data_IF_905605576210
#
_entry.id   IF_905605576210
#
_cell.length_a   1.000
_cell.length_b   1.000
_cell.length_c   1.000
_cell.angle_alpha   90.00
_cell.angle_beta   90.00
_cell.angle_gamma   90.00
#
_symmetry.space_group_name_H-M   'P 1'
#
loop_
_entity.id
_entity.type
_entity.pdbx_description
1 polymer ?
#
# COMPACT_ATOMS: atom_id res chain seq x y z
N UNK A 1 -11.65 1.10 -14.63
CA UNK A 1 -12.58 0.12 -14.27
C UNK A 1 -11.64 -0.70 -13.03
N UNK A 2 -10.53 -0.51 -12.86
CA UNK A 2 -9.60 -1.19 -12.06
C UNK A 2 -10.03 -0.92 -10.52
N UNK A 3 -10.46 0.43 -10.52
CA UNK A 3 -11.32 1.11 -9.12
C UNK A 3 -12.86 0.34 -8.68
N UNK A 4 -12.93 0.09 -9.66
CA UNK A 4 -14.74 -0.54 -8.85
C UNK A 4 -14.61 -1.91 -7.66
N UNK A 5 -13.69 -2.72 -8.40
CA UNK A 5 -13.75 -3.68 -6.48
C UNK A 5 -13.62 -3.57 -5.59
N UNK A 6 -12.27 -2.25 -5.89
CA UNK A 6 -11.85 -1.38 -4.34
C UNK A 6 -13.47 -0.63 -3.72
N UNK A 7 -13.34 -0.10 -4.56
CA UNK A 7 -14.45 1.22 -4.34
C UNK A 7 -15.84 0.10 -3.67
N UNK A 8 -16.05 -1.33 -4.02
CA UNK A 8 -17.25 -2.15 -4.01
C UNK A 8 -16.74 -2.61 -2.47
N UNK A 9 -15.42 -3.30 -2.55
CA UNK A 9 -15.15 -3.74 -1.08
C UNK A 9 -15.07 -2.52 0.12
N UNK A 10 -14.86 -1.24 -0.45
CA UNK A 10 -14.95 -0.02 0.64
C UNK A 10 -16.52 0.08 0.91
N UNK A 11 -17.44 0.19 0.74
CA UNK A 11 -18.67 0.09 0.84
C UNK A 11 -19.15 -0.87 1.66
N UNK A 12 -18.64 -2.24 1.02
CA UNK A 12 -19.51 -3.17 1.53
C UNK A 12 -18.62 -3.67 3.01
N UNK A 13 -17.33 -3.41 3.73
CA UNK A 13 -16.86 -3.20 4.75
C UNK A 13 -17.30 -1.79 5.81
N UNK A 14 -18.04 -0.67 5.10
CA UNK A 14 -18.07 0.20 5.85
C UNK A 14 -19.80 -0.31 6.37
N UNK A 15 -20.13 -1.34 5.18
CA UNK A 15 -21.52 -1.94 5.95
C UNK A 15 -21.63 -3.11 6.95
N UNK A 16 -20.52 -3.63 6.62
CA UNK A 16 -20.35 -4.76 7.66
C UNK A 16 -20.41 -4.76 8.83
N UNK A 17 -20.98 -5.53 9.70
CA UNK A 17 -20.83 -5.86 11.46
C UNK A 17 -19.58 -6.91 11.76
N UNK A 18 -18.20 -6.08 10.93
CA UNK A 18 -17.07 -6.68 11.47
C UNK A 18 -16.54 -5.43 12.72
N UNK A 19 -15.42 -6.69 13.39
CA UNK A 19 -15.03 -6.00 14.21
C UNK A 19 -14.38 -4.50 13.84
N UNK A 20 -14.17 -3.66 14.76
CA UNK A 20 -13.79 -2.46 14.17
C UNK A 20 -12.13 -2.62 14.03
N UNK A 21 -11.58 -3.22 14.60
CA UNK A 21 -9.94 -3.49 14.14
C UNK A 21 -10.31 -3.90 12.78
N UNK A 22 -10.81 -4.96 12.32
CA UNK A 22 -10.43 -5.62 11.34
C UNK A 22 -10.92 -4.16 9.95
N UNK A 23 -12.03 -4.04 10.33
CA UNK A 23 -12.64 -2.77 9.24
C UNK A 23 -11.78 -1.79 9.28
N UNK A 24 -10.95 -1.44 10.37
CA UNK A 24 -9.79 -0.26 9.84
C UNK A 24 -8.84 -0.71 9.40
N UNK A 25 -8.24 -1.83 9.53
CA UNK A 25 -6.93 -1.81 8.49
C UNK A 25 -8.07 -2.23 7.02
N UNK A 26 -9.38 -3.10 6.84
CA UNK A 26 -9.72 -3.25 5.46
C UNK A 26 -9.61 -1.71 5.15
N UNK A 27 -10.44 -0.68 5.54
CA UNK A 27 -10.43 0.74 4.63
C UNK A 27 -8.88 0.97 4.70
N UNK A 28 -8.12 1.09 5.16
CA UNK A 28 -6.76 1.13 4.95
C UNK A 28 -6.07 0.91 3.83
N UNK A 29 -5.79 -0.40 4.03
CA UNK A 29 -5.76 -1.12 2.62
C UNK A 29 -6.21 -0.79 0.86
N UNK A 30 -8.43 -0.58 1.36
CA UNK A 30 -8.76 -0.21 -0.14
C UNK A 30 -8.19 1.41 -0.17
N UNK A 31 -8.09 2.13 1.32
CA UNK A 31 -7.60 3.50 0.73
C UNK A 31 -5.91 3.53 0.13
N UNK A 32 -4.60 2.77 0.09
CA UNK A 32 -3.44 2.54 -0.07
C UNK A 32 -4.05 1.87 -1.71
N UNK A 33 -4.43 0.69 -1.91
CA UNK A 33 -4.92 0.45 -3.37
C UNK A 33 -5.57 1.02 -3.93
N UNK A 34 -6.40 2.25 -3.89
CA UNK A 34 -7.14 3.77 -4.66
C UNK A 34 -5.62 4.14 -4.87
N UNK A 35 -4.49 4.89 -4.28
CA UNK A 35 -3.24 5.37 -4.00
C UNK A 35 -2.39 4.96 -5.29
N UNK A 36 -2.60 2.74 -5.18
CA UNK A 36 -2.08 2.32 -6.23
C UNK A 36 -2.58 2.38 -7.74
N UNK A 37 -4.29 3.22 -7.44
CA UNK A 37 -4.62 2.97 -8.87
C UNK A 37 -4.16 4.37 -9.42
N UNK A 38 -4.64 5.39 -8.55
CA UNK A 38 -3.71 6.92 -8.92
C UNK A 38 -2.67 6.64 -9.44
N UNK A 39 -1.97 6.32 -8.92
CA UNK A 39 -0.23 6.67 -9.01
C UNK A 39 0.00 5.31 -10.78
N UNK A 40 -0.99 4.34 -10.79
CA UNK A 40 -0.86 3.70 -12.25
C UNK A 40 -0.87 5.04 -13.34
N UNK A 41 -2.66 5.19 -12.83
CA UNK A 41 -2.93 5.97 -14.05
C UNK A 41 -2.50 7.27 -14.67
N UNK A 42 -1.35 7.93 -13.28
CA UNK A 42 -0.75 9.34 -13.68
C UNK A 42 0.25 8.33 -14.64
N UNK A 43 1.25 7.05 -13.95
CA UNK A 43 2.08 6.96 -14.90
C UNK A 43 1.89 6.29 -16.49
N UNK A 44 0.58 6.02 -16.03
CA UNK A 44 -0.17 5.95 -18.02
C UNK A 44 -0.09 6.88 -18.58
N UNK A 45 -0.91 8.00 -18.12
CA UNK A 45 -1.04 9.16 -19.01
C UNK A 45 0.87 9.64 -19.26
N UNK A 46 1.33 9.59 -18.00
CA UNK A 46 2.95 10.46 -18.52
C UNK A 46 2.99 9.51 -20.02
N UNK A 47 2.92 8.18 -19.87
CA UNK A 47 3.31 7.36 -20.86
C UNK A 47 3.12 7.72 -22.25
N UNK A 48 1.51 8.05 -22.43
CA UNK A 48 0.89 8.22 -23.67
C UNK A 48 0.63 9.36 -24.09
N UNK A 49 1.01 10.41 -23.01
CA UNK A 49 0.92 12.11 -23.72
C UNK A 49 2.54 12.29 -23.73
N UNK A 50 3.37 12.16 -22.94
CA UNK A 50 5.07 13.03 -22.45
C UNK A 50 5.87 11.91 -23.33
N UNK A 51 5.50 10.49 -23.40
CA UNK A 51 6.70 9.75 -23.88
C UNK A 51 6.32 8.66 -25.40
N UNK A 52 7.04 10.47 -26.11
CA UNK A 52 6.93 9.69 -27.93
C UNK A 52 7.96 9.13 -28.46
N UNK A 53 9.38 8.71 -27.30
CA UNK A 53 10.51 8.14 -28.23
C UNK A 53 10.57 7.48 -27.29
N UNK A 54 10.37 5.86 -28.15
CA UNK A 54 10.60 4.41 -27.30
C UNK A 54 11.96 3.57 -28.20
N UNK A 55 12.34 4.04 -29.03
CA UNK A 55 12.66 2.88 -29.66
C UNK A 55 14.06 3.61 -29.77
N UNK A 56 14.85 4.16 -29.16
CA UNK A 56 16.29 4.64 -29.44
C UNK A 56 16.61 3.75 -28.13
N UNK A 57 18.19 3.20 -28.91
CA UNK A 57 19.10 2.51 -28.22
C UNK A 57 19.53 3.33 -26.43
N UNK A 58 19.42 4.43 -26.84
CA UNK A 58 19.72 5.16 -25.74
C UNK A 58 19.11 6.09 -24.76
N UNK A 59 18.15 5.18 -24.13
CA UNK A 59 16.50 5.65 -23.32
C UNK A 59 17.13 5.95 -22.00
N UNK A 60 17.09 7.11 -21.53
CA UNK A 60 17.87 7.81 -20.44
C UNK A 60 16.34 8.27 -20.08
N UNK A 61 16.01 8.11 -19.04
CA UNK A 61 14.12 7.89 -18.33
C UNK A 61 14.16 9.09 -17.79
N UNK A 62 13.02 9.98 -18.32
CA UNK A 62 13.05 11.07 -17.83
C UNK A 62 13.02 11.57 -16.63
N UNK A 63 13.25 12.90 -15.80
CA UNK A 63 13.35 12.05 -13.88
C UNK A 63 12.00 12.53 -13.45
N UNK A 64 10.61 12.93 -14.27
CA UNK A 64 9.61 12.62 -14.13
C UNK A 64 8.87 11.38 -13.60
N UNK A 65 9.37 10.40 -14.42
CA UNK A 65 9.33 8.73 -14.75
C UNK A 65 9.76 8.35 -13.95
N UNK A 66 11.23 8.58 -13.52
CA UNK A 66 11.55 8.26 -12.02
C UNK A 66 10.82 8.08 -10.69
N UNK A 67 10.51 9.62 -10.41
CA UNK A 67 9.71 9.70 -9.31
C UNK A 67 8.54 9.22 -9.21
N UNK A 68 7.47 9.33 -10.32
CA UNK A 68 6.49 8.62 -10.66
C UNK A 68 6.68 7.24 -10.45
N UNK A 69 7.22 6.35 -11.14
CA UNK A 69 7.76 4.99 -10.61
C UNK A 69 8.12 4.88 -9.25
N UNK A 70 9.03 5.78 -8.81
CA UNK A 70 9.30 5.50 -7.23
C UNK A 70 7.76 5.48 -5.87
N UNK A 71 7.31 6.84 -6.24
CA UNK A 71 5.98 6.71 -5.77
C UNK A 71 4.80 5.39 -6.21
N UNK A 72 4.90 5.16 -7.18
CA UNK A 72 4.00 3.55 -7.46
C UNK A 72 4.54 3.21 -6.49
N UNK A 73 6.29 1.99 -6.56
CA UNK A 73 6.59 1.59 -5.73
C UNK A 73 6.27 1.56 -4.50
N UNK A 74 6.47 2.98 -3.64
CA UNK A 74 5.92 2.88 -2.42
C UNK A 74 4.47 2.70 -1.88
N UNK A 75 3.82 3.08 -2.52
CA UNK A 75 2.71 3.13 -2.57
C UNK A 75 2.24 1.39 -2.46
N UNK A 76 2.69 0.29 -3.62
CA UNK A 76 2.51 -1.25 -3.96
C UNK A 76 3.21 -1.81 -2.82
N UNK A 77 4.51 -1.00 -2.45
CA UNK A 77 4.68 -1.93 -1.09
C UNK A 77 3.86 -1.52 0.28
N UNK A 78 3.52 -0.49 0.75
CA UNK A 78 2.60 0.15 1.25
C UNK A 78 1.39 -1.21 1.34
N UNK A 79 0.75 -1.07 0.46
CA UNK A 79 -0.57 -2.11 0.02
C UNK A 79 -0.35 -3.16 0.48
N UNK A 80 1.06 -3.81 0.09
CA UNK A 80 1.42 -5.17 0.37
C UNK A 80 1.60 -5.52 1.77
N UNK A 81 2.13 -4.22 2.78
CA UNK A 81 2.59 -4.46 4.01
C UNK A 81 0.94 -4.14 5.24
N UNK A 82 0.06 -3.48 4.23
CA UNK A 82 -1.49 -3.76 5.53
C UNK A 82 -1.58 -5.27 5.06
N UNK A 83 -1.87 -5.63 3.79
CA UNK A 83 -2.56 -6.87 3.24
C UNK A 83 -1.47 -8.18 3.90
N UNK A 84 -0.99 -7.87 4.36
CA UNK A 84 -0.21 -8.84 5.03
C UNK A 84 -0.40 -8.94 6.25
N UNK A 85 -0.46 -7.54 6.82
CA UNK A 85 -1.05 -7.05 8.20
C UNK A 85 -2.66 -7.66 8.39
N UNK A 86 -3.23 -7.82 7.36
CA UNK A 86 -4.67 -8.11 7.78
C UNK A 86 -4.16 -9.47 7.53
N UNK A 87 -4.03 -10.41 6.80
CA UNK A 87 -3.81 -12.22 6.63
C UNK A 87 -3.11 -12.89 8.67
N UNK A 88 -1.92 -11.24 8.96
CA UNK A 88 -2.02 -11.78 10.14
C UNK A 88 -2.73 -12.00 11.56
N UNK A 89 -3.57 -10.75 11.44
CA UNK A 89 -4.44 -10.34 11.99
C UNK A 89 -5.68 -11.44 12.32
N UNK A 90 -5.94 -11.90 10.61
CA UNK A 90 -7.05 -12.82 10.73
C UNK A 90 -6.38 -14.40 11.10
N UNK A 91 -5.44 -14.57 11.13
CA UNK A 91 -4.90 -15.82 11.73
C UNK A 91 -4.26 -15.92 13.17
N UNK A 92 -4.21 -14.69 13.92
CA UNK A 92 -4.58 -14.54 15.26
C UNK A 92 -5.67 -15.06 15.80
N UNK A 93 -6.83 -13.88 14.77
CA UNK A 93 -7.97 -14.23 15.44
C UNK A 93 -8.87 -15.71 15.25
N UNK A 94 -8.34 -16.61 14.42
CA UNK A 94 -8.49 -18.21 14.01
C UNK A 94 -8.15 -18.57 15.49
N UNK A 95 -6.32 -18.06 15.78
CA UNK A 95 -5.73 -19.13 16.82
C UNK A 95 -6.13 -19.00 18.04
N UNK A 96 -6.61 -18.03 18.38
CA UNK A 96 -6.95 -17.74 20.38
C UNK A 96 -8.34 -16.41 20.20
N UNK A 97 -9.75 -17.30 19.74
CA UNK A 97 -11.12 -16.12 19.53
C UNK A 97 -11.39 -15.41 20.91
N UNK A 98 -10.95 -16.28 22.24
CA UNK A 98 -11.57 -16.13 23.29
C UNK A 98 -10.75 -14.45 24.06
N UNK A 99 -9.51 -14.42 23.22
CA UNK A 99 -8.56 -13.60 23.89
C UNK A 99 -8.80 -12.37 22.72
N UNK A 100 -8.67 -12.50 21.73
CA UNK A 100 -9.07 -11.69 20.39
C UNK A 100 -9.89 -11.22 20.78
N UNK A 101 -11.05 -10.94 21.36
CA UNK A 101 -12.22 -9.85 21.80
C UNK A 101 -12.23 -9.11 22.46
N UNK A 102 -11.13 -9.96 23.82
CA UNK A 102 -11.01 -9.06 24.87
C UNK A 102 -9.84 -8.11 24.34
N UNK A 103 -9.00 -8.07 23.67
CA UNK A 103 -7.66 -7.11 23.38
C UNK A 103 -7.62 -5.86 22.37
N UNK A 104 -7.73 -4.91 23.36
CA UNK A 104 -7.37 -3.17 22.11
C UNK A 104 -6.17 -3.22 21.83
N UNK A 105 -5.03 -4.34 21.96
CA UNK A 105 -3.81 -4.52 21.49
C UNK A 105 -3.75 -4.56 19.82
N UNK A 106 -4.78 -4.79 19.20
CA UNK A 106 -4.65 -4.84 17.72
C UNK A 106 -3.44 -3.44 17.18
N UNK A 107 -4.35 -2.54 17.34
CA UNK A 107 -3.84 -1.14 17.26
C UNK A 107 -2.36 -0.95 17.61
N UNK A 108 -1.54 -1.28 18.54
CA UNK A 108 0.12 -1.56 19.07
C UNK A 108 0.39 -1.79 17.88
N UNK A 109 0.21 -3.32 17.50
CA UNK A 109 1.10 -3.95 16.56
C UNK A 109 0.96 -3.29 15.17
N UNK A 110 -0.10 -2.59 14.68
CA UNK A 110 -0.22 -2.18 13.55
C UNK A 110 0.54 -0.60 13.36
N UNK A 111 0.54 0.14 14.58
CA UNK A 111 1.24 1.14 14.26
C UNK A 111 2.85 0.98 14.61
N UNK A 112 3.43 -0.26 15.64
CA UNK A 112 4.40 -0.49 15.36
C UNK A 112 4.90 -1.36 14.31
N UNK A 113 4.33 -1.99 13.07
CA UNK A 113 4.92 -1.73 12.16
C UNK A 113 5.00 -0.86 11.01
N UNK A 114 3.93 -0.06 11.08
CA UNK A 114 3.82 1.11 10.33
C UNK A 114 5.01 2.20 10.53
N UNK A 115 5.20 2.21 12.07
CA UNK A 115 6.55 2.70 12.32
C UNK A 115 8.37 2.16 11.37
N UNK A 116 8.18 0.80 12.23
CA UNK A 116 9.45 0.02 11.34
C UNK A 116 9.73 -0.15 10.06
N UNK A 117 8.46 0.08 9.49
CA UNK A 117 8.64 -0.13 7.72
C UNK A 117 9.22 1.19 7.25
N UNK A 118 9.02 2.06 8.06
CA UNK A 118 9.47 3.81 7.26
C UNK A 118 11.35 3.42 7.58
N UNK A 119 11.44 3.51 8.46
CA UNK A 119 12.72 3.43 8.99
C UNK A 119 14.03 2.30 8.37
N UNK A 120 13.07 1.47 7.58
CA UNK A 120 13.85 1.25 7.07
C UNK A 120 14.10 1.22 5.40
N UNK A 121 13.46 2.11 4.69
CA UNK A 121 13.42 3.25 3.69
C UNK A 121 14.34 4.28 3.82
N UNK A 122 14.88 4.87 5.23
CA UNK A 122 15.39 5.62 5.70
C UNK A 122 16.96 5.39 5.68
N UNK A 123 17.13 4.20 6.14
CA UNK A 123 18.44 3.25 6.45
C UNK A 123 18.96 2.71 4.83
N UNK A 124 17.96 2.97 3.65
CA UNK A 124 18.75 2.47 1.98
C UNK A 124 19.22 4.30 1.42
N UNK A 125 18.17 5.06 1.49
CA UNK A 125 18.79 6.72 1.35
C UNK A 125 20.24 6.71 1.72
N UNK A 126 20.42 6.66 2.94
CA UNK A 126 21.91 7.33 3.52
C UNK A 126 22.95 6.03 3.09
N UNK A 127 22.66 5.00 2.65
CA UNK A 127 23.81 3.84 1.95
C UNK A 127 24.15 4.46 0.35
N UNK A 128 22.97 4.67 -0.03
CA UNK A 128 23.90 5.35 -1.69
C UNK A 128 24.01 6.53 -1.80
N UNK A 129 23.96 7.61 -0.76
CA UNK A 129 24.39 8.80 -0.42
C UNK A 129 26.04 8.63 0.28
N UNK A 130 26.44 7.71 0.35
CA UNK A 130 27.74 6.93 1.26
C UNK A 130 28.72 6.64 0.36
N UNK A 131 28.42 6.36 -1.21
CA UNK A 131 29.03 5.94 -1.77
C UNK A 131 29.49 6.82 -3.21
#
# INVERSE_FOLDING_TARGET
>A
ICAVPSLLLLLAVLRSSIHANCRIMLCMWAVAQLLVYITACWLSVQYIFFEEEYFTNDYNPTIMRTYILRWYGCSWFTCTCIELGIGLERAISIRNPSEYYKSTASYFAIFAYAICSRDHSLVRETREHAK
#
